data_IF_546399410098
#
_entry.id   IF_546399410098
#
_cell.length_a   1.000
_cell.length_b   1.000
_cell.length_c   1.000
_cell.angle_alpha   90.00
_cell.angle_beta   90.00
_cell.angle_gamma   90.00
#
_symmetry.space_group_name_H-M   'P 1'
#
loop_
_entity.id
_entity.type
_entity.pdbx_description
1 polymer ?
#
# COMPACT_ATOMS: atom_id res chain seq x y z
N UNK A 1 -11.23 -14.77 27.48
CA UNK A 1 -10.73 -13.07 27.03
C UNK A 1 -9.35 -13.01 26.50
N UNK A 2 -8.83 -12.70 28.23
CA UNK A 2 -7.12 -12.27 28.37
C UNK A 2 -6.65 -12.89 26.65
N UNK A 3 -6.56 -14.13 27.24
CA UNK A 3 -5.47 -14.48 26.33
C UNK A 3 -5.75 -14.54 24.59
N UNK A 4 -7.09 -14.74 24.43
CA UNK A 4 -7.39 -14.29 22.47
C UNK A 4 -6.92 -12.43 22.75
N UNK A 5 -7.52 -11.84 23.30
CA UNK A 5 -6.90 -10.52 22.79
C UNK A 5 -5.46 -10.26 22.84
N UNK A 6 -4.59 -10.87 23.73
CA UNK A 6 -3.30 -11.19 23.94
C UNK A 6 -2.91 -11.84 22.72
N UNK A 7 -3.11 -12.63 21.81
CA UNK A 7 -3.24 -13.66 20.93
C UNK A 7 -3.27 -12.72 19.78
N UNK A 8 -4.01 -12.06 19.73
CA UNK A 8 -4.69 -10.89 18.83
C UNK A 8 -3.88 -9.91 18.33
N UNK A 9 -2.67 -9.37 19.57
CA UNK A 9 -2.13 -8.53 19.77
C UNK A 9 -0.48 -8.96 19.20
N UNK A 10 -0.59 -10.44 19.09
CA UNK A 10 1.02 -10.62 19.15
C UNK A 10 1.58 -10.97 17.12
N UNK A 11 2.71 -11.16 17.29
CA UNK A 11 3.50 -11.17 15.85
C UNK A 11 3.25 -13.06 15.43
N UNK A 12 2.28 -13.94 16.24
CA UNK A 12 1.52 -14.78 16.27
C UNK A 12 0.46 -15.09 14.98
N UNK A 13 -0.60 -14.30 15.35
CA UNK A 13 -2.01 -13.81 15.04
C UNK A 13 -1.58 -12.93 13.15
N UNK A 14 -0.39 -12.18 13.34
CA UNK A 14 0.28 -11.38 12.17
C UNK A 14 0.45 -12.53 11.30
N UNK A 15 1.49 -13.46 11.73
CA UNK A 15 2.10 -14.57 10.98
C UNK A 15 0.85 -15.52 10.43
N UNK A 16 -0.20 -15.69 11.42
CA UNK A 16 -1.11 -16.64 10.87
C UNK A 16 -2.37 -16.04 9.71
N UNK A 17 -2.70 -14.79 9.84
CA UNK A 17 -3.26 -14.32 9.19
C UNK A 17 -2.88 -14.44 7.52
N UNK A 18 -1.55 -13.54 7.91
CA UNK A 18 -0.93 -13.22 6.41
C UNK A 18 -0.62 -14.96 5.31
N UNK A 19 -0.45 -15.81 6.07
CA UNK A 19 -0.34 -17.32 6.11
C UNK A 19 -1.08 -17.87 5.55
N UNK A 20 -2.80 -17.25 5.99
CA UNK A 20 -3.75 -17.56 5.50
C UNK A 20 -4.46 -17.24 4.23
N UNK A 21 -3.94 -15.52 4.15
CA UNK A 21 -4.10 -14.97 3.19
C UNK A 21 -3.52 -15.39 1.61
N UNK A 22 -1.73 -15.61 2.28
CA UNK A 22 -1.25 -16.24 1.27
C UNK A 22 -1.80 -17.35 0.58
N UNK A 23 -2.56 -18.43 1.22
CA UNK A 23 -3.41 -20.04 1.24
C UNK A 23 -4.21 -19.56 0.13
N UNK A 24 -4.97 -18.71 1.03
CA UNK A 24 -6.39 -18.33 -0.16
C UNK A 24 -6.13 -17.45 -1.09
N UNK A 25 -5.43 -16.71 -1.62
CA UNK A 25 -5.09 -16.05 -2.83
C UNK A 25 -4.11 -17.21 -3.65
N UNK A 26 -3.34 -18.16 -3.29
CA UNK A 26 -2.59 -18.81 -4.23
C UNK A 26 -3.29 -19.91 -5.06
N UNK A 27 -4.74 -20.40 -4.14
CA UNK A 27 -5.59 -21.27 -4.32
C UNK A 27 -6.82 -20.75 -5.04
N UNK A 28 -7.24 -18.95 -5.30
CA UNK A 28 -8.08 -18.53 -5.40
C UNK A 28 -9.46 -18.55 -5.18
N UNK A 29 -9.16 -19.00 -3.67
CA UNK A 29 -10.35 -18.86 -2.83
C UNK A 29 -10.76 -17.87 -2.27
N UNK A 30 -10.31 -16.02 -2.91
CA UNK A 30 -10.08 -15.30 -2.25
C UNK A 30 -12.18 -15.08 -1.70
N UNK A 31 -13.21 -15.45 -2.10
CA UNK A 31 -14.52 -15.15 -2.20
C UNK A 31 -14.81 -16.25 -0.73
N UNK A 32 -14.11 -17.02 -0.72
CA UNK A 32 -14.19 -17.89 0.68
C UNK A 32 -13.67 -17.08 2.07
N UNK A 33 -12.29 -16.84 1.36
CA UNK A 33 -11.38 -16.13 2.67
C UNK A 33 -11.63 -14.78 3.04
N UNK A 34 -12.15 -14.32 2.19
CA UNK A 34 -12.63 -12.57 2.53
C UNK A 34 -14.22 -13.00 3.46
N UNK A 35 -14.50 -13.71 3.05
CA UNK A 35 -15.62 -13.86 3.76
C UNK A 35 -15.61 -14.34 5.30
N UNK A 36 -14.67 -15.30 5.65
CA UNK A 36 -14.37 -15.31 6.58
C UNK A 36 -13.51 -14.08 7.42
N UNK A 37 -12.91 -12.73 6.54
CA UNK A 37 -12.46 -11.92 7.28
C UNK A 37 -12.81 -11.38 7.97
N UNK A 38 -14.08 -10.81 7.01
CA UNK A 38 -14.89 -10.18 7.42
C UNK A 38 -15.92 -10.18 8.29
N UNK A 39 -16.48 -11.80 8.16
CA UNK A 39 -17.10 -12.35 9.82
C UNK A 39 -15.89 -12.26 11.13
N UNK A 40 -14.71 -12.17 10.93
CA UNK A 40 -13.64 -12.17 12.21
C UNK A 40 -13.53 -10.60 12.29
N UNK A 41 -13.89 -9.91 11.16
CA UNK A 41 -14.05 -8.21 11.55
C UNK A 41 -15.06 -8.06 12.16
N UNK A 42 -16.42 -8.60 11.81
CA UNK A 42 -17.53 -8.53 12.86
C UNK A 42 -17.45 -9.04 14.67
N UNK A 43 -16.93 -10.05 14.41
CA UNK A 43 -16.51 -10.46 15.81
C UNK A 43 -15.65 -9.43 16.55
N UNK A 44 -15.03 -8.84 16.49
CA UNK A 44 -14.00 -8.01 16.41
C UNK A 44 -14.95 -6.25 17.17
N UNK A 45 -15.38 -5.99 16.05
CA UNK A 45 -16.36 -4.83 16.56
C UNK A 45 -17.32 -5.07 17.55
N UNK A 46 -18.45 -6.50 17.43
CA UNK A 46 -19.37 -6.41 18.25
C UNK A 46 -18.74 -6.91 20.19
N UNK A 47 -17.11 -7.77 19.54
CA UNK A 47 -16.67 -8.17 21.12
C UNK A 47 -15.58 -7.69 22.09
N UNK A 48 -14.73 -6.85 21.03
CA UNK A 48 -13.57 -6.05 21.34
C UNK A 48 -13.53 -5.06 21.83
N UNK A 49 -13.48 -4.09 22.86
CA UNK A 49 -13.40 -2.58 22.94
C UNK A 49 -12.36 -2.49 22.06
N UNK A 50 -10.98 -3.08 22.03
CA UNK A 50 -9.94 -2.73 21.30
C UNK A 50 -10.61 -2.98 19.59
N UNK A 51 -10.37 -1.52 18.64
CA UNK A 51 -10.38 -2.00 17.42
C UNK A 51 -9.40 -2.62 16.42
N UNK A 52 -8.17 -2.66 17.05
CA UNK A 52 -6.74 -2.68 16.44
C UNK A 52 -6.65 -4.04 15.51
N UNK A 53 -7.02 -5.16 16.12
CA UNK A 53 -7.46 -6.49 15.43
C UNK A 53 -7.77 -5.99 13.95
N UNK A 54 -8.84 -5.04 13.70
CA UNK A 54 -8.94 -5.53 12.30
C UNK A 54 -8.08 -4.90 11.44
N UNK A 55 -7.32 -3.72 11.65
CA UNK A 55 -6.00 -3.48 10.54
C UNK A 55 -5.86 -4.43 9.66
N UNK A 56 -4.60 -5.67 10.80
CA UNK A 56 -4.25 -7.17 10.25
C UNK A 56 -5.05 -7.87 9.37
N UNK A 57 -6.67 -7.97 9.67
CA UNK A 57 -8.04 -8.27 8.63
C UNK A 57 -8.09 -7.79 7.66
N UNK A 58 -8.02 -6.60 7.67
CA UNK A 58 -8.57 -5.60 6.69
C UNK A 58 -7.62 -5.05 5.32
N UNK A 59 -6.08 -5.06 6.06
CA UNK A 59 -5.20 -5.28 5.07
C UNK A 59 -4.82 -6.84 4.45
N UNK A 60 -4.79 -7.49 4.90
CA UNK A 60 -4.55 -8.67 4.42
C UNK A 60 -5.57 -9.37 3.62
N UNK A 61 -6.94 -8.73 4.32
CA UNK A 61 -8.43 -8.96 3.10
C UNK A 61 -8.20 -8.70 1.71
N UNK A 62 -7.46 -6.93 1.70
CA UNK A 62 -7.43 -6.14 -0.04
C UNK A 62 -5.75 -7.39 -0.34
N UNK A 63 -4.59 -7.76 0.43
CA UNK A 63 -3.91 -8.52 -0.24
C UNK A 63 -4.40 -10.43 -0.72
N UNK A 64 -5.49 -10.39 -0.51
CA UNK A 64 -6.14 -12.08 -0.55
C UNK A 64 -6.70 -11.89 -2.32
N UNK A 65 -7.29 -10.78 -2.55
CA UNK A 65 -7.85 -10.72 -3.85
C UNK A 65 -6.62 -11.03 -4.93
N UNK A 66 -7.42 -12.41 -5.52
CA UNK A 66 -6.57 -12.77 -6.53
C UNK A 66 -7.03 -12.36 -8.33
N UNK A 67 -8.19 -12.47 -8.04
CA UNK A 67 -8.76 -12.15 -9.51
C UNK A 67 -9.08 -10.45 -10.05
N UNK A 68 -8.50 -9.99 -10.82
CA UNK A 68 -9.16 -8.83 -11.18
C UNK A 68 -10.90 -8.89 -12.04
N UNK A 69 -11.77 -8.32 -11.91
CA UNK A 69 -12.97 -8.15 -12.68
C UNK A 69 -12.93 -7.35 -13.54
N UNK A 70 -13.09 -7.93 -14.76
CA UNK A 70 -12.74 -7.16 -16.23
C UNK A 70 -13.93 -6.29 -16.51
N UNK A 71 -15.33 -6.61 -15.86
CA UNK A 71 -16.21 -5.53 -15.91
C UNK A 71 -17.34 -5.69 -15.18
N UNK A 72 -17.62 -4.14 -14.60
CA UNK A 72 -18.73 -3.60 -13.27
C UNK A 72 -19.44 -5.11 -13.26
N UNK A 73 -20.33 -5.76 -14.12
CA UNK A 73 -20.90 -6.97 -14.01
C UNK A 73 -20.68 -8.03 -13.21
N UNK A 74 -19.28 -8.19 -13.46
CA UNK A 74 -18.14 -9.55 -13.07
C UNK A 74 -17.87 -8.79 -11.49
N UNK A 75 -18.15 -7.75 -10.75
CA UNK A 75 -17.92 -7.64 -9.15
C UNK A 75 -18.09 -8.08 -8.29
N UNK A 76 -17.02 -9.20 -7.91
CA UNK A 76 -17.51 -10.15 -7.20
C UNK A 76 -18.41 -9.85 -5.40
N UNK A 77 -19.64 -10.55 -5.06
CA UNK A 77 -20.92 -9.68 -4.08
C UNK A 77 -19.42 -9.49 -2.81
N UNK A 78 -18.52 -10.21 -2.51
CA UNK A 78 -17.22 -9.79 -0.92
C UNK A 78 -17.23 -8.62 -1.58
N UNK A 79 -16.76 -7.68 -2.56
CA UNK A 79 -16.29 -6.21 -2.67
C UNK A 79 -17.72 -5.29 -1.91
N UNK A 80 -18.88 -5.52 -2.45
CA UNK A 80 -20.26 -4.89 -1.73
C UNK A 80 -20.46 -5.03 -0.70
N UNK A 81 -20.21 -6.69 -0.30
CA UNK A 81 -20.54 -6.73 1.57
C UNK A 81 -19.38 -6.06 2.16
N UNK A 82 -18.14 -5.75 1.79
CA UNK A 82 -17.18 -4.54 2.95
C UNK A 82 -17.62 -3.67 3.23
N UNK A 83 -17.74 -2.82 2.23
CA UNK A 83 -18.10 -1.62 2.87
C UNK A 83 -19.51 -2.04 4.01
N UNK A 84 -20.54 -2.85 3.62
CA UNK A 84 -21.52 -3.05 4.65
C UNK A 84 -20.86 -3.44 5.98
N UNK A 85 -20.19 -4.13 5.96
CA UNK A 85 -19.84 -4.95 7.33
C UNK A 85 -18.87 -3.88 7.72
N UNK A 86 -18.43 -3.01 7.49
CA UNK A 86 -17.20 -2.30 8.10
C UNK A 86 -18.20 -0.83 8.74
N UNK A 87 -19.14 -0.70 7.56
CA UNK A 87 -19.87 0.46 8.12
C UNK A 87 -20.86 0.03 9.24
N UNK A 88 -21.53 -1.04 9.44
CA UNK A 88 -22.86 -1.90 9.99
C UNK A 88 -21.91 -2.33 11.10
N UNK A 89 -20.73 -2.68 11.44
CA UNK A 89 -19.51 -3.05 12.06
C UNK A 89 -18.98 -1.76 13.24
N UNK A 90 -19.06 -0.78 12.30
CA UNK A 90 -18.75 0.86 13.12
C UNK A 90 -19.71 1.34 14.12
N UNK A 91 -20.77 1.05 13.20
CA UNK A 91 -21.99 1.52 14.05
C UNK A 91 -22.46 0.66 15.50
N UNK A 92 -22.39 -0.49 14.89
CA UNK A 92 -22.79 -1.36 15.99
C UNK A 92 -21.52 -1.24 17.46
N UNK A 93 -20.43 -1.15 16.95
CA UNK A 93 -19.57 -1.17 17.75
C UNK A 93 -19.70 0.64 18.88
N UNK A 94 -19.52 1.60 18.51
CA UNK A 94 -20.21 2.63 18.54
C UNK A 94 -21.11 2.62 19.68
N UNK A 95 -22.43 1.88 18.93
CA UNK A 95 -23.65 2.00 20.35
C UNK A 95 -23.34 0.97 21.45
N UNK A 96 -22.73 0.13 21.06
CA UNK A 96 -22.55 -0.72 22.47
C UNK A 96 -21.31 -0.56 23.01
N UNK A 97 -20.38 -0.36 22.83
CA UNK A 97 -19.07 0.26 23.78
C UNK A 97 -19.05 2.12 24.05
N UNK A 98 -20.32 2.77 23.77
CA UNK A 98 -20.59 3.89 23.82
C UNK A 98 -19.83 4.95 23.85
N UNK A 99 -18.99 5.21 22.52
CA UNK A 99 -17.79 5.62 22.15
C UNK A 99 -17.57 6.81 22.14
N UNK A 100 -16.59 7.56 23.03
CA UNK A 100 -16.37 9.15 23.38
C UNK A 100 -15.59 9.50 21.97
N UNK A 101 -16.36 10.47 21.09
CA UNK A 101 -15.52 11.26 20.08
C UNK A 101 -14.48 12.24 21.20
N UNK A 102 -13.06 12.29 20.26
CA UNK A 102 -11.75 12.96 20.49
C UNK A 102 -11.55 13.23 18.88
N UNK A 103 -11.49 14.47 18.76
CA UNK A 103 -11.12 15.07 17.29
C UNK A 103 -9.70 14.00 16.96
N UNK A 104 -9.16 13.80 17.23
CA UNK A 104 -7.89 13.01 16.85
C UNK A 104 -6.75 14.61 16.25
N UNK A 105 -5.56 14.11 15.90
CA UNK A 105 -4.94 15.56 15.60
C UNK A 105 -5.05 15.69 13.97
N UNK A 106 -4.92 14.95 13.36
CA UNK A 106 -4.69 14.89 12.10
C UNK A 106 -6.41 15.59 11.38
N UNK A 107 -7.20 15.31 11.71
CA UNK A 107 -8.74 15.85 11.77
C UNK A 107 -9.12 17.03 11.12
N UNK A 108 -8.53 17.88 11.94
CA UNK A 108 -8.73 19.34 10.76
C UNK A 108 -8.00 19.49 9.72
N UNK A 109 -6.88 18.63 9.23
CA UNK A 109 -6.05 18.39 7.62
C UNK A 109 -7.14 17.71 6.89
N UNK A 110 -7.45 16.66 7.70
CA UNK A 110 -8.53 15.58 6.82
C UNK A 110 -9.69 16.55 6.19
N UNK A 111 -10.62 16.85 7.26
CA UNK A 111 -11.50 18.13 6.83
C UNK A 111 -11.17 18.80 5.75
N UNK A 112 -9.85 20.00 5.94
CA UNK A 112 -9.68 20.40 5.13
C UNK A 112 -9.69 20.07 3.59
N UNK A 113 -9.05 19.12 3.76
CA UNK A 113 -8.73 17.90 2.32
C UNK A 113 -10.19 17.64 1.92
N UNK A 114 -11.47 16.79 2.46
CA UNK A 114 -12.47 16.84 2.30
C UNK A 114 -12.98 17.96 1.31
N UNK A 115 -12.86 19.40 2.25
CA UNK A 115 -13.87 20.70 1.71
C UNK A 115 -13.39 21.09 0.40
N UNK A 116 -11.91 20.73 0.19
CA UNK A 116 -11.00 20.91 -1.26
C UNK A 116 -11.88 19.58 -2.01
N UNK A 117 -11.73 18.50 -1.67
CA UNK A 117 -12.28 17.84 -3.25
C UNK A 117 -13.90 18.58 -3.11
N UNK A 118 -14.66 18.93 -2.59
CA UNK A 118 -15.91 19.37 -2.38
C UNK A 118 -15.50 20.76 -3.61
N UNK A 119 -14.70 21.31 -3.09
CA UNK A 119 -14.80 23.19 -3.76
C UNK A 119 -14.00 22.73 -4.63
N UNK A 120 -13.35 22.02 -5.28
CA UNK A 120 -12.65 21.85 -6.04
C UNK A 120 -14.07 21.62 -7.36
N UNK A 121 -15.12 21.26 -7.30
CA UNK A 121 -16.23 21.36 -8.07
C UNK A 121 -16.80 22.61 -9.22
N UNK A 122 -16.06 23.80 -8.08
CA UNK A 122 -16.26 25.32 -8.98
C UNK A 122 -15.98 25.38 -10.13
N UNK A 123 -14.85 24.66 -10.50
CA UNK A 123 -13.53 24.83 -11.72
C UNK A 123 -13.77 23.22 -12.47
N UNK A 124 -14.77 22.25 -12.40
CA UNK A 124 -14.39 21.14 -12.57
C UNK A 124 -15.04 21.37 -13.80
N UNK A 125 -14.53 20.85 -15.57
CA UNK A 125 -14.81 20.75 -16.39
C UNK A 125 -16.41 20.03 -16.42
N UNK A 126 -16.63 18.74 -16.30
CA UNK A 126 -17.48 18.24 -15.65
C UNK A 126 -18.38 17.30 -14.30
N UNK A 127 -19.35 17.25 -14.09
CA UNK A 127 -19.99 17.52 -12.48
C UNK A 127 -20.87 15.92 -13.02
N UNK A 128 -20.32 14.92 -12.68
CA UNK A 128 -20.76 13.72 -13.19
C UNK A 128 -21.38 12.75 -11.59
N UNK A 129 -22.09 12.10 -11.22
CA UNK A 129 -22.36 11.17 -10.16
C UNK A 129 -21.22 10.41 -9.85
N UNK A 130 -19.93 9.83 -10.46
CA UNK A 130 -18.84 10.04 -9.87
C UNK A 130 -17.75 10.98 -9.38
N UNK A 131 -18.09 12.00 -10.37
CA UNK A 131 -17.03 12.90 -9.45
C UNK A 131 -17.85 13.25 -8.10
N UNK A 132 -18.78 13.30 -7.55
CA UNK A 132 -19.82 13.38 -6.51
C UNK A 132 -19.51 11.93 -5.65
N UNK A 133 -19.04 10.97 -5.79
CA UNK A 133 -19.01 9.38 -5.54
C UNK A 133 -17.10 10.06 -4.85
N UNK A 134 -16.43 10.42 -5.82
CA UNK A 134 -14.63 10.67 -5.46
C UNK A 134 -14.81 11.87 -4.32
N UNK A 135 -15.45 12.76 -4.59
CA UNK A 135 -15.40 14.36 -3.46
C UNK A 135 -16.10 13.55 -2.50
N UNK A 136 -16.93 12.82 -2.38
CA UNK A 136 -17.51 11.89 -0.92
C UNK A 136 -16.51 11.12 0.08
N UNK A 137 -15.96 10.25 -0.69
CA UNK A 137 -14.51 9.93 -0.11
C UNK A 137 -13.36 10.11 0.46
N UNK A 138 -13.67 11.98 0.49
CA UNK A 138 -12.93 12.36 1.51
C UNK A 138 -13.81 12.99 3.02
N UNK A 139 -14.87 12.86 3.01
CA UNK A 139 -15.97 12.44 4.19
C UNK A 139 -15.72 11.04 5.01
N UNK A 140 -15.73 10.27 4.13
CA UNK A 140 -15.72 8.58 4.26
C UNK A 140 -14.07 8.90 5.15
N UNK A 141 -13.11 9.16 4.39
CA UNK A 141 -11.61 9.38 5.00
C UNK A 141 -12.16 9.55 6.63
N UNK A 142 -12.25 11.05 6.59
CA UNK A 142 -13.20 11.73 7.85
C UNK A 142 -13.81 10.74 8.59
N UNK A 143 -14.38 10.11 8.62
CA UNK A 143 -15.57 9.02 9.25
C UNK A 143 -14.38 8.22 9.89
N UNK A 144 -13.65 7.31 9.21
CA UNK A 144 -13.06 5.96 9.14
C UNK A 144 -12.00 6.49 10.17
N UNK A 145 -11.47 7.88 9.89
CA UNK A 145 -10.23 8.43 10.63
C UNK A 145 -10.69 8.32 12.35
N UNK A 146 -11.94 9.05 12.53
CA UNK A 146 -12.70 9.56 13.76
C UNK A 146 -13.00 8.09 14.85
N UNK A 147 -13.54 6.97 13.55
CA UNK A 147 -13.79 5.68 14.42
C UNK A 147 -12.13 5.51 15.02
N UNK A 148 -11.42 5.32 14.08
CA UNK A 148 -10.33 4.53 14.45
C UNK A 148 -9.39 5.87 15.91
N UNK A 149 -9.30 6.60 15.50
CA UNK A 149 -8.84 7.42 16.50
C UNK A 149 -9.61 6.96 17.95
N UNK A 150 -10.37 7.09 18.35
CA UNK A 150 -11.44 6.54 19.14
C UNK A 150 -11.71 5.39 20.13
N UNK A 151 -11.25 4.28 18.78
CA UNK A 151 -11.64 2.92 19.04
C UNK A 151 -10.20 2.15 19.13
N UNK A 152 -9.40 2.26 18.85
CA UNK A 152 -7.39 2.02 19.23
C UNK A 152 -7.44 1.93 20.63
N UNK A 153 -6.94 1.10 21.25
CA UNK A 153 -6.46 1.36 22.49
C UNK A 153 -4.90 1.00 22.72
N UNK A 154 -4.08 1.67 23.67
CA UNK A 154 -2.64 1.65 23.74
C UNK A 154 -1.97 2.34 22.83
N UNK A 155 -0.29 1.83 22.50
CA UNK A 155 0.10 2.10 21.67
C UNK A 155 0.79 1.14 20.71
N UNK A 156 0.10 1.12 19.86
CA UNK A 156 0.04 0.16 18.61
C UNK A 156 1.27 0.09 17.64
N UNK A 157 2.14 1.68 17.71
CA UNK A 157 3.32 1.45 16.59
C UNK A 157 4.08 0.43 16.41
N UNK A 158 4.57 -0.28 17.09
CA UNK A 158 5.43 -1.45 17.22
C UNK A 158 4.56 -2.77 16.59
N UNK A 159 3.48 -2.81 17.00
CA UNK A 159 2.13 -3.76 16.06
C UNK A 159 2.00 -3.77 14.38
N UNK A 160 2.13 -2.29 14.20
CA UNK A 160 2.13 -2.02 12.95
C UNK A 160 3.36 -1.79 12.23
N UNK A 161 4.25 -1.66 12.72
CA UNK A 161 5.59 -1.88 12.05
C UNK A 161 5.37 -3.43 11.74
N UNK A 162 5.42 -4.33 12.78
CA UNK A 162 5.62 -5.81 13.20
C UNK A 162 4.68 -6.26 11.62
N UNK A 163 3.57 -5.73 11.48
CA UNK A 163 2.14 -5.97 10.48
C UNK A 163 3.02 -5.72 9.05
N UNK A 164 3.16 -4.56 8.98
CA UNK A 164 4.15 -3.99 7.44
C UNK A 164 5.05 -4.94 6.87
N UNK A 165 5.95 -4.96 8.37
CA UNK A 165 7.01 -6.36 7.84
C UNK A 165 6.40 -7.47 7.37
N UNK A 166 5.71 -7.89 7.83
CA UNK A 166 5.22 -9.75 7.85
C UNK A 166 4.17 -9.21 6.25
N UNK A 167 3.79 -8.35 5.98
CA UNK A 167 2.87 -7.98 4.53
C UNK A 167 3.92 -7.42 3.49
N UNK A 168 5.33 -7.15 3.78
CA UNK A 168 6.05 -6.74 2.86
C UNK A 168 6.93 -8.89 2.34
N UNK A 169 6.99 -9.27 3.10
CA UNK A 169 7.30 -10.39 3.22
C UNK A 169 5.97 -11.38 2.49
N UNK A 170 4.93 -11.11 2.92
CA UNK A 170 3.84 -12.21 2.09
C UNK A 170 3.53 -11.37 0.54
N UNK A 171 3.67 -9.81 0.20
CA UNK A 171 3.50 -9.57 -1.13
C UNK A 171 4.54 -10.24 -1.63
N UNK A 172 5.75 -10.32 -1.30
CA UNK A 172 7.73 -10.35 -1.82
C UNK A 172 6.81 -12.17 -2.40
N UNK A 173 6.24 -13.01 -1.46
CA UNK A 173 6.11 -14.46 -1.87
C UNK A 173 5.47 -14.51 -3.08
N UNK A 174 4.44 -13.88 -3.01
CA UNK A 174 3.04 -13.32 -4.25
C UNK A 174 3.56 -12.95 -5.47
N UNK A 175 4.62 -12.19 -5.59
CA UNK A 175 5.35 -12.11 -6.50
C UNK A 175 5.86 -13.10 -7.13
N UNK A 176 6.87 -14.13 -6.25
CA UNK A 176 7.30 -15.42 -6.28
C UNK A 176 6.22 -16.43 -7.11
N UNK A 177 5.06 -16.64 -6.40
CA UNK A 177 4.51 -17.14 -6.99
C UNK A 177 4.08 -16.96 -8.25
N UNK A 178 3.15 -15.78 -8.36
CA UNK A 178 2.90 -15.22 -9.75
C UNK A 178 3.95 -15.44 -10.82
N UNK A 179 5.12 -15.60 -10.92
CA UNK A 179 6.32 -15.88 -11.93
C UNK A 179 6.48 -17.56 -11.74
N UNK A 180 6.29 -18.02 -10.84
CA UNK A 180 6.12 -19.36 -11.03
C UNK A 180 5.28 -19.94 -11.04
N UNK A 181 3.71 -19.67 -11.34
CA UNK A 181 2.60 -20.18 -12.06
C UNK A 181 2.25 -19.70 -13.58
N UNK A 182 3.68 -18.69 -13.82
CA UNK A 182 3.32 -18.05 -15.60
C UNK A 182 3.99 -19.25 -16.34
N UNK A 183 3.07 -19.31 -17.57
CA UNK A 183 3.27 -20.40 -18.45
C UNK A 183 4.20 -19.90 -19.04
N UNK A 184 4.85 -18.53 -19.79
CA UNK A 184 5.79 -18.31 -20.09
C UNK A 184 6.42 -16.87 -19.36
N UNK A 185 7.26 -17.23 -18.39
CA UNK A 185 7.85 -16.08 -17.41
C UNK A 185 8.24 -15.13 -18.43
N UNK A 186 9.15 -15.34 -19.63
CA UNK A 186 9.89 -14.58 -20.25
C UNK A 186 8.57 -13.44 -20.78
N UNK A 187 7.75 -14.25 -21.36
CA UNK A 187 6.36 -12.99 -22.11
C UNK A 187 5.78 -12.50 -21.11
N UNK A 188 5.18 -12.83 -19.99
CA UNK A 188 4.15 -12.57 -19.13
C UNK A 188 5.52 -10.44 -18.45
N UNK A 189 6.85 -11.21 -18.06
CA UNK A 189 7.22 -10.05 -17.73
C UNK A 189 7.21 -8.79 -18.87
N UNK A 190 8.06 -9.40 -20.15
CA UNK A 190 7.82 -8.29 -21.16
C UNK A 190 6.68 -7.67 -21.52
N UNK A 191 5.56 -8.27 -21.48
CA UNK A 191 4.19 -7.43 -21.54
C UNK A 191 4.08 -6.74 -20.22
N UNK A 192 4.79 -6.73 -19.02
CA UNK A 192 4.45 -6.11 -18.37
C UNK A 192 3.06 -6.26 -17.19
N UNK A 193 3.12 -7.83 -17.33
CA UNK A 193 1.64 -8.37 -16.45
C UNK A 193 1.42 -8.89 -15.54
N UNK A 194 2.09 -7.94 -14.76
CA UNK A 194 2.86 -8.36 -13.21
C UNK A 194 1.07 -8.12 -12.84
N UNK A 195 0.38 -9.02 -12.10
CA UNK A 195 -1.20 -8.20 -11.71
C UNK A 195 -1.42 -9.47 -10.65
N UNK A 196 -1.66 -8.93 -9.56
CA UNK A 196 -1.27 -10.40 -8.77
C UNK A 196 -3.31 -10.28 -7.83
N UNK A 197 -3.84 -9.49 -8.74
CA UNK A 197 -5.59 -9.52 -8.26
C UNK A 197 -5.98 -7.73 -8.24
N UNK A 198 -5.54 -8.12 -7.10
CA UNK A 198 -5.18 -6.59 -5.72
C UNK A 198 -4.38 -5.50 -6.51
N UNK A 199 -3.42 -5.51 -7.20
CA UNK A 199 -2.35 -4.49 -7.85
C UNK A 199 -1.51 -5.23 -8.75
N UNK A 200 -1.67 -3.83 -9.60
CA UNK A 200 -0.41 -4.47 -10.48
C UNK A 200 0.86 -3.91 -10.46
N UNK A 201 1.95 -3.75 -11.45
CA UNK A 201 3.01 -3.34 -11.21
C UNK A 201 3.43 -1.99 -10.36
N UNK A 202 2.95 -1.07 -10.12
CA UNK A 202 3.38 0.11 -9.70
C UNK A 202 2.80 0.17 -8.32
N UNK A 203 1.50 -0.58 -8.09
CA UNK A 203 1.01 -0.39 -6.56
C UNK A 203 1.67 -1.55 -5.61
N UNK A 204 2.14 -2.60 -6.33
CA UNK A 204 2.54 -3.87 -6.02
C UNK A 204 4.81 -3.05 -4.97
N UNK A 205 4.97 -2.05 -6.29
CA UNK A 205 5.97 -1.49 -6.18
C UNK A 205 6.18 -0.46 -4.86
N UNK A 206 5.02 0.53 -5.19
CA UNK A 206 4.56 1.40 -3.87
C UNK A 206 4.18 0.82 -2.12
N UNK A 207 3.87 -0.60 -2.32
CA UNK A 207 3.86 -0.81 -1.17
C UNK A 207 5.08 -1.90 -0.68
N UNK A 208 5.91 -2.60 -1.80
CA UNK A 208 7.49 -3.30 -1.46
C UNK A 208 8.26 -1.84 -1.17
N UNK A 209 8.37 -0.60 -1.79
CA UNK A 209 9.11 -0.13 -1.55
C UNK A 209 8.81 0.75 0.53
N UNK A 210 7.71 0.97 0.52
CA UNK A 210 7.53 1.57 1.71
C UNK A 210 7.66 0.11 3.14
N UNK A 211 7.15 -1.30 2.73
CA UNK A 211 7.78 -1.87 3.69
C UNK A 211 9.08 -2.61 3.98
N UNK A 212 9.88 -1.87 2.70
CA UNK A 212 11.29 -2.36 2.92
C UNK A 212 11.86 -1.50 3.93
N UNK A 213 11.50 -0.06 4.04
CA UNK A 213 11.63 0.58 4.93
C UNK A 213 11.50 0.06 6.34
N UNK A 214 10.78 -0.06 6.66
CA UNK A 214 10.51 -1.35 7.92
C UNK A 214 10.98 -2.55 7.91
N UNK A 215 11.35 -2.98 6.87
CA UNK A 215 12.85 -4.40 7.13
C UNK A 215 13.99 -3.63 7.92
N UNK A 216 14.37 -2.32 7.08
CA UNK A 216 15.38 -1.66 7.79
C UNK A 216 15.97 -1.11 8.97
N UNK A 217 14.13 -0.76 9.36
CA UNK A 217 13.96 -0.18 10.60
C UNK A 217 13.98 -1.43 11.61
N UNK A 218 13.71 -2.89 11.56
CA UNK A 218 13.78 -4.13 12.45
C UNK A 218 15.48 -4.44 12.57
N UNK A 219 16.04 -4.69 11.13
CA UNK A 219 17.71 -4.61 11.24
C UNK A 219 18.13 -3.60 12.04
N UNK A 220 17.74 -2.56 12.19
CA UNK A 220 18.68 -1.72 12.82
C UNK A 220 18.12 -1.13 14.45
N UNK A 221 17.06 -2.08 14.86
CA UNK A 221 16.28 -2.21 16.53
C UNK A 221 16.62 -2.79 16.86
N UNK A 222 16.97 -4.38 16.24
CA UNK A 222 17.36 -5.48 16.51
C UNK A 222 18.55 -6.08 16.98
N UNK A 223 19.10 -6.80 18.28
CA UNK A 223 20.32 -6.97 18.68
C UNK A 223 21.30 -8.03 17.56
N UNK A 224 20.19 -8.52 16.75
CA UNK A 224 20.64 -9.69 15.64
C UNK A 224 19.56 -9.08 14.42
N UNK A 225 19.35 -8.23 14.78
CA UNK A 225 18.82 -7.24 12.68
C UNK A 225 19.72 -8.14 11.65
N UNK A 226 21.08 -8.55 11.93
CA UNK A 226 21.76 -8.43 10.47
C UNK A 226 20.88 -10.03 10.08
N UNK A 227 20.33 -10.72 10.63
CA UNK A 227 19.91 -12.30 10.34
C UNK A 227 18.82 -11.73 9.48
N UNK A 228 18.28 -10.01 9.75
CA UNK A 228 16.83 -10.02 8.32
C UNK A 228 17.28 -9.18 7.17
N UNK A 229 18.81 -8.85 7.03
CA UNK A 229 19.44 -8.58 5.43
C UNK A 229 18.98 -9.41 4.35
N UNK A 230 19.29 -10.48 4.35
CA UNK A 230 18.27 -11.36 3.64
C UNK A 230 17.00 -11.15 2.91
N UNK A 231 15.89 -10.42 3.84
CA UNK A 231 14.88 -10.58 3.82
C UNK A 231 14.36 -9.34 3.01
N UNK A 232 15.62 -7.88 3.80
CA UNK A 232 15.24 -6.47 3.16
C UNK A 232 16.14 -6.99 1.35
N UNK A 233 17.24 -8.10 1.06
CA UNK A 233 17.29 -7.96 0.21
C UNK A 233 16.36 -8.67 -1.19
N UNK A 234 16.03 -9.87 -0.44
CA UNK A 234 14.59 -10.84 -1.16
C UNK A 234 13.17 -9.46 -1.64
N UNK A 235 12.96 -8.78 -0.48
CA UNK A 235 11.75 -7.80 -0.51
C UNK A 235 12.60 -6.66 -1.72
N UNK A 236 13.89 -6.46 -1.53
CA UNK A 236 14.11 -5.42 -3.33
C UNK A 236 14.26 -6.19 -4.57
N UNK A 237 14.69 -7.74 -4.15
CA UNK A 237 14.93 -8.17 -5.72
C UNK A 237 13.01 -8.22 -5.98
N UNK A 238 12.45 -8.58 -5.23
CA UNK A 238 11.16 -8.89 -6.17
C UNK A 238 10.50 -7.13 -6.42
N UNK A 239 10.85 -6.13 -5.71
CA UNK A 239 10.24 -4.98 -6.11
C UNK A 239 11.45 -4.64 -7.59
N UNK A 240 12.04 -5.30 -7.94
CA UNK A 240 12.81 -5.43 -9.29
C UNK A 240 12.30 -6.08 -10.30
N UNK A 241 11.85 -7.62 -10.00
CA UNK A 241 10.62 -8.02 -10.51
C UNK A 241 9.39 -7.19 -10.86
N UNK A 242 8.99 -5.99 -10.08
CA UNK A 242 7.91 -5.54 -10.30
C UNK A 242 7.66 -4.69 -11.89
N UNK A 243 9.00 -4.28 -12.37
CA UNK A 243 9.32 -3.24 -14.05
C UNK A 243 8.79 -2.21 -13.33
N UNK A 244 8.25 -1.71 -12.61
CA UNK A 244 8.06 -0.42 -12.07
C UNK A 244 9.22 0.95 -12.31
N UNK A 245 9.30 1.39 -12.91
CA UNK A 245 10.27 2.17 -13.14
C UNK A 245 10.54 3.25 -11.72
N UNK A 246 9.02 3.49 -11.65
CA UNK A 246 9.06 4.77 -10.62
C UNK A 246 9.35 4.30 -9.52
N UNK A 247 8.61 2.97 -9.25
CA UNK A 247 9.32 2.67 -7.61
C UNK A 247 10.71 2.21 -7.65
N UNK A 248 11.13 1.52 -8.59
CA UNK A 248 12.75 1.25 -8.57
C UNK A 248 13.64 2.66 -8.71
N UNK A 249 13.12 3.55 -9.37
CA UNK A 249 14.09 4.41 -9.09
C UNK A 249 13.90 5.24 -8.09
N UNK A 250 12.65 5.56 -7.50
CA UNK A 250 12.29 6.01 -5.81
C UNK A 250 13.29 5.16 -4.74
N UNK A 251 13.30 3.79 -5.07
CA UNK A 251 13.85 2.74 -4.39
C UNK A 251 15.64 3.03 -4.58
N UNK A 252 16.01 3.03 -5.84
CA UNK A 252 17.59 3.58 -5.97
C UNK A 252 18.35 4.37 -5.35
N UNK A 253 17.47 5.82 -5.43
CA UNK A 253 17.81 6.63 -4.79
C UNK A 253 18.15 6.91 -3.44
N UNK A 254 16.93 6.01 -2.37
CA UNK A 254 17.04 5.94 -0.97
C UNK A 254 17.47 4.90 -0.69
N UNK A 255 17.83 3.57 -1.63
CA UNK A 255 19.28 2.65 -1.28
C UNK A 255 19.99 2.67 -0.43
N UNK A 256 20.84 3.95 -0.78
CA UNK A 256 22.29 4.03 -0.28
C UNK A 256 22.01 4.29 1.04
N UNK A 257 21.12 5.23 1.36
CA UNK A 257 20.80 5.51 2.59
C UNK A 257 20.27 4.63 3.48
N UNK A 258 19.23 3.65 3.16
CA UNK A 258 19.16 2.55 3.73
C UNK A 258 20.07 1.51 4.19
N UNK A 259 21.38 1.01 3.26
CA UNK A 259 22.41 0.34 3.23
C UNK A 259 23.08 0.79 4.42
N UNK A 260 23.72 2.59 4.47
CA UNK A 260 24.38 3.10 5.09
C UNK A 260 23.49 2.99 6.70
N UNK A 261 22.06 3.19 6.60
CA UNK A 261 21.91 3.00 8.49
C UNK A 261 21.73 1.66 8.98
N UNK A 262 21.78 0.17 8.05
CA UNK A 262 22.14 -0.48 8.90
C UNK A 262 23.60 -0.83 9.37
N UNK A 263 24.83 -0.50 8.47
CA UNK A 263 25.69 -0.11 9.46
C UNK A 263 26.44 0.81 10.44
N UNK A 264 25.40 2.34 10.54
CA UNK A 264 25.76 3.20 11.33
C UNK A 264 25.37 2.94 12.60
N UNK A 265 24.04 2.54 12.52
CA UNK A 265 23.36 2.10 14.03
C UNK A 265 23.48 0.53 14.48
N UNK A 266 23.98 -0.52 13.74
CA UNK A 266 25.04 -1.80 14.15
C UNK A 266 26.11 -1.26 14.79
N UNK A 267 25.95 -1.79 16.00
CA UNK A 267 27.57 -2.63 16.58
C UNK A 267 28.28 -3.67 16.39
N UNK A 268 27.37 -4.73 15.58
CA UNK A 268 27.98 -5.80 14.71
C UNK A 268 27.96 -6.22 13.22
N UNK A 269 28.81 -4.87 12.84
CA UNK A 269 29.09 -4.73 11.38
C UNK A 269 29.32 -5.90 10.19
N UNK A 270 30.63 -6.37 10.95
CA UNK A 270 31.00 -7.49 10.83
C UNK A 270 29.84 -8.46 9.80
N UNK A 271 29.27 -8.99 11.15
CA UNK A 271 27.81 -10.03 10.42
C UNK A 271 26.92 -9.04 9.88
N UNK A 272 27.00 -7.96 9.58
CA UNK A 272 25.97 -7.29 8.77
C UNK A 272 26.82 -7.16 7.38
N UNK A 273 27.75 -7.33 7.05
CA UNK A 273 28.63 -7.31 5.93
C UNK A 273 28.75 -8.97 5.17
N UNK A 274 28.74 -9.71 6.39
CA UNK A 274 28.39 -11.61 5.99
C UNK A 274 27.25 -11.57 5.46
N UNK A 275 26.36 -11.00 6.16
CA UNK A 275 25.03 -11.86 5.59
C UNK A 275 24.56 -10.78 4.20
N UNK A 276 24.85 -9.53 4.02
CA UNK A 276 24.79 -8.83 2.39
C UNK A 276 26.18 -9.76 1.63
N UNK A 277 27.06 -10.31 2.01
CA UNK A 277 27.85 -11.25 1.27
C UNK A 277 27.13 -12.52 1.22
N UNK A 278 26.92 -12.91 1.82
CA UNK A 278 26.07 -14.23 1.64
C UNK A 278 24.74 -14.05 0.74
N UNK A 279 24.05 -13.07 1.15
CA UNK A 279 22.42 -13.06 0.06
C UNK A 279 23.10 -12.29 -0.83
N UNK A 280 24.10 -11.79 -1.61
CA UNK A 280 24.45 -12.10 -2.96
C UNK A 280 25.43 -12.69 -3.72
N UNK A 281 25.75 -13.66 -2.68
CA UNK A 281 26.41 -15.24 -2.71
C UNK A 281 25.32 -16.27 -3.61
N UNK A 282 23.99 -16.27 -2.85
CA UNK A 282 22.65 -16.90 -2.86
C UNK A 282 22.04 -16.28 -3.91
N UNK A 283 22.19 -14.72 -4.07
CA UNK A 283 21.07 -14.03 -5.54
C UNK A 283 22.17 -14.33 -7.05
N UNK A 284 23.90 -14.43 -6.45
CA UNK A 284 24.27 -14.98 -7.88
C UNK A 284 24.00 -15.92 -8.30
N UNK A 285 23.82 -17.23 -7.23
CA UNK A 285 23.63 -18.63 -7.58
C UNK A 285 22.17 -18.97 -8.67
N UNK A 286 21.05 -17.69 -8.07
CA UNK A 286 19.85 -17.90 -8.61
C UNK A 286 20.15 -17.30 -9.58
N UNK A 287 21.09 -16.12 -10.25
CA UNK A 287 21.40 -15.78 -11.46
C UNK A 287 21.58 -16.35 -12.20
N UNK A 288 22.92 -17.56 -11.96
CA UNK A 288 23.41 -18.19 -13.01
C UNK A 288 22.44 -19.55 -13.21
N UNK A 289 21.95 -20.17 -12.57
CA UNK A 289 20.62 -21.05 -12.66
C UNK A 289 19.88 -20.72 -13.63
N UNK A 290 19.41 -19.40 -13.54
CA UNK A 290 17.58 -18.85 -13.97
C UNK A 290 18.23 -17.91 -15.29
N UNK A 291 19.92 -17.98 -16.23
CA UNK A 291 20.39 -16.77 -16.71
C UNK A 291 19.69 -16.49 -17.79
N UNK A 292 19.56 -17.36 -18.45
CA UNK A 292 18.15 -18.12 -20.34
C UNK A 292 16.98 -16.90 -19.45
N UNK A 293 17.11 -17.04 -18.12
CA UNK A 293 14.74 -16.40 -18.23
C UNK A 293 15.54 -14.96 -17.63
N UNK A 294 16.72 -14.92 -17.07
CA UNK A 294 16.59 -13.54 -16.45
C UNK A 294 17.77 -12.39 -17.10
N UNK A 295 18.56 -12.95 -18.32
CA UNK A 295 19.01 -12.01 -19.14
C UNK A 295 17.83 -11.06 -19.55
N UNK A 296 17.16 -11.86 -20.70
CA UNK A 296 16.30 -10.96 -21.48
C UNK A 296 15.51 -9.53 -20.95
N UNK A 297 15.59 -9.82 -19.55
CA UNK A 297 14.69 -9.22 -18.88
C UNK A 297 16.11 -7.53 -18.54
N UNK A 298 16.62 -7.77 -18.11
CA UNK A 298 18.41 -6.58 -18.53
C UNK A 298 18.20 -6.62 -19.54
N UNK A 299 18.02 -6.81 -20.81
CA UNK A 299 18.01 -6.23 -22.04
C UNK A 299 16.94 -5.29 -21.85
N UNK A 300 15.75 -6.25 -22.02
CA UNK A 300 14.63 -5.16 -21.86
C UNK A 300 14.49 -3.65 -21.06
N UNK A 301 15.00 -3.72 -19.93
CA UNK A 301 15.33 -3.04 -18.87
C UNK A 301 16.07 -1.72 -19.99
N UNK A 302 17.09 -2.55 -19.92
CA UNK A 302 18.53 -1.23 -20.60
C UNK A 302 18.07 -0.74 -21.55
N UNK A 303 17.37 -1.47 -22.74
CA UNK A 303 16.51 -1.02 -23.86
C UNK A 303 15.36 -0.13 -23.83
N UNK A 304 14.61 -0.26 -22.73
CA UNK A 304 13.59 0.76 -22.63
C UNK A 304 14.18 2.15 -21.18
N UNK A 305 14.50 2.31 -21.06
CA UNK A 305 15.69 3.13 -20.03
C UNK A 305 14.87 3.35 -19.15
N UNK A 306 14.96 4.94 -18.54
CA UNK A 306 14.66 5.84 -17.45
C UNK A 306 14.35 6.60 -18.36
N UNK A 307 13.44 6.71 -19.54
CA UNK A 307 12.96 7.97 -20.36
C UNK A 307 11.69 8.00 -19.40
N UNK A 308 11.76 9.24 -19.45
CA UNK A 308 10.75 10.20 -18.45
C UNK A 308 9.32 9.89 -18.42
N UNK A 309 8.57 9.07 -19.48
CA UNK A 309 7.27 9.12 -19.60
C UNK A 309 6.43 10.17 -19.46
N UNK A 310 6.78 10.96 -20.53
CA UNK A 310 6.43 12.13 -20.25
C UNK A 310 5.89 12.84 -18.54
N UNK A 311 6.33 12.64 -17.45
CA UNK A 311 6.66 13.03 -16.79
C UNK A 311 6.45 14.32 -15.98
N UNK A 312 7.84 15.34 -16.66
CA UNK A 312 7.70 16.92 -16.45
C UNK A 312 6.65 17.77 -17.34
N UNK A 313 6.05 16.71 -18.55
CA UNK A 313 4.83 17.32 -19.42
C UNK A 313 4.00 17.27 -18.97
N UNK A 314 3.48 15.80 -18.05
CA UNK A 314 2.05 15.58 -17.14
C UNK A 314 2.25 16.59 -15.73
N UNK A 315 3.46 17.07 -15.04
CA UNK A 315 3.48 18.14 -14.15
C UNK A 315 3.41 19.27 -14.25
N UNK A 316 3.96 19.92 -15.60
CA UNK A 316 4.00 21.09 -16.11
C UNK A 316 2.46 21.28 -16.45
N UNK A 317 1.56 20.01 -16.72
CA UNK A 317 0.08 20.35 -17.12
C UNK A 317 -0.73 20.62 -15.78
N UNK A 318 -0.28 20.11 -14.99
CA UNK A 318 -0.92 19.95 -13.53
C UNK A 318 -0.62 21.57 -12.72
N UNK A 319 0.71 22.03 -13.21
CA UNK A 319 0.87 23.39 -12.83
C UNK A 319 0.08 24.73 -13.43
N UNK A 320 0.16 24.28 -14.61
CA UNK A 320 -0.58 25.30 -15.84
C UNK A 320 -1.72 25.34 -15.24
N UNK A 321 -2.86 24.12 -14.62
CA UNK A 321 -4.46 24.00 -14.29
C UNK A 321 -3.65 24.70 -12.81
N UNK A 322 -3.09 24.87 -11.83
CA UNK A 322 -2.87 25.02 -10.79
C UNK A 322 -2.92 26.83 -10.92
N UNK A 323 -2.03 26.99 -12.20
CA UNK A 323 -1.70 28.45 -12.36
C UNK A 323 -3.69 29.38 -12.68
N UNK A 324 -4.41 28.36 -13.23
CA UNK A 324 -5.45 29.06 -13.59
C UNK A 324 -6.35 28.91 -12.18
N UNK A 325 -6.75 27.94 -11.71
CA UNK A 325 -7.16 27.54 -10.71
C UNK A 325 -6.58 27.42 -9.18
N UNK A 326 -5.98 28.58 -8.86
CA UNK A 326 -4.89 28.47 -7.35
C UNK A 326 -5.42 28.07 -6.58
N UNK A 327 -6.87 28.72 -6.11
CA UNK A 327 -7.47 28.43 -4.98
C UNK A 327 -7.95 26.72 -4.68
N UNK A 328 -9.06 26.45 -5.78
CA UNK A 328 -9.49 25.06 -5.56
C UNK A 328 -9.31 24.08 -6.91
N UNK A 329 -7.69 24.26 -7.04
CA UNK A 329 -7.71 23.07 -8.58
C UNK A 329 -8.42 23.04 -9.23
N UNK A 330 -8.33 22.44 -10.74
CA UNK A 330 -9.20 22.65 -12.07
C UNK A 330 -10.33 21.52 -11.62
N UNK A 331 -10.24 20.73 -10.64
CA UNK A 331 -11.26 19.49 -10.25
C UNK A 331 -10.63 18.16 -9.63
N UNK A 332 -10.85 17.48 -9.29
CA UNK A 332 -10.66 15.58 -8.73
C UNK A 332 -10.04 15.10 -9.94
N UNK A 333 -10.87 15.25 -11.52
CA UNK A 333 -10.60 15.01 -12.93
C UNK A 333 -9.71 15.72 -13.57
N UNK A 334 -8.79 16.67 -13.25
CA UNK A 334 -8.44 17.88 -14.15
C UNK A 334 -7.26 17.46 -14.95
N UNK A 335 -7.28 16.13 -15.29
CA UNK A 335 -6.27 15.16 -15.96
C UNK A 335 -7.27 13.97 -16.36
N UNK A 336 -7.01 14.16 -17.85
CA UNK A 336 -8.53 13.09 -18.66
C UNK A 336 -7.45 12.24 -19.18
N UNK A 337 -7.26 10.95 -19.81
CA UNK A 337 -6.86 10.46 -19.99
C UNK A 337 -7.61 9.93 -21.49
N UNK A 338 -6.62 9.19 -22.33
CA UNK A 338 -7.66 8.44 -23.25
C UNK A 338 -8.89 7.85 -23.36
N UNK A 339 -8.61 7.12 -22.61
CA UNK A 339 -10.13 5.85 -21.70
C UNK A 339 -10.08 6.40 -20.11
N UNK A 340 -9.11 7.23 -19.44
CA UNK A 340 -9.65 7.23 -18.07
C UNK A 340 -9.15 8.33 -17.36
N UNK A 341 -9.19 8.93 -16.34
CA UNK A 341 -9.29 9.71 -15.12
C UNK A 341 -7.17 9.50 -14.70
N UNK A 342 -6.52 10.29 -14.82
CA UNK A 342 -4.94 10.02 -14.92
C UNK A 342 -4.82 10.71 -13.87
N UNK A 343 -3.83 9.81 -12.70
CA UNK A 343 -3.20 10.71 -11.65
C UNK A 343 -1.59 11.53 -12.13
N UNK A 344 -1.73 12.29 -11.60
CA UNK A 344 0.11 13.33 -12.23
C UNK A 344 0.82 12.54 -11.39
N UNK A 345 1.20 11.70 -11.04
CA UNK A 345 2.24 10.82 -10.04
C UNK A 345 3.41 11.85 -9.31
N UNK A 346 2.60 12.50 -8.93
CA UNK A 346 3.37 13.19 -7.97
C UNK A 346 1.77 13.95 -7.16
N UNK A 347 2.04 13.48 -5.46
CA UNK A 347 1.49 13.84 -4.36
C UNK A 347 0.85 15.63 -4.36
N UNK A 348 2.25 15.96 -4.12
CA UNK A 348 2.01 17.82 -3.82
C UNK A 348 1.61 18.32 -5.06
N UNK A 349 1.97 18.03 -6.75
CA UNK A 349 1.72 18.35 -7.70
C UNK A 349 0.53 18.08 -8.24
N UNK A 350 -0.09 16.58 -7.99
CA UNK A 350 -1.15 16.13 -8.28
C UNK A 350 -2.41 17.18 -6.88
N UNK A 351 -2.65 17.25 -5.93
CA UNK A 351 -3.04 18.12 -5.06
C UNK A 351 -3.38 19.28 -5.57
N UNK A 352 -2.44 20.48 -6.13
CA UNK A 352 -1.94 21.80 -6.40
C UNK A 352 -2.72 21.63 -7.50
N UNK A 353 -3.41 20.44 -8.37
CA UNK A 353 -3.46 20.83 -10.41
C UNK A 353 -5.33 20.55 -9.79
N UNK A 354 -5.83 19.40 -8.92
CA UNK A 354 -7.17 19.40 -8.87
C UNK A 354 -7.84 19.93 -7.39
N UNK A 355 -7.12 20.49 -6.72
CA UNK A 355 -7.54 20.61 -5.21
C UNK A 355 -6.97 21.99 -4.68
N UNK A 356 -6.54 22.84 -5.63
CA UNK A 356 -5.23 24.23 -5.39
C UNK A 356 -4.50 24.60 -4.11
N UNK A 357 -4.82 24.83 -3.52
CA UNK A 357 -4.39 25.59 -2.41
C UNK A 357 -4.62 25.27 -1.07
N UNK A 358 -6.22 24.98 -1.27
CA UNK A 358 -6.33 24.90 0.11
C UNK A 358 -6.52 23.11 0.02
N UNK A 359 -6.52 22.34 -0.94
CA UNK A 359 -5.78 20.80 -0.86
C UNK A 359 -5.06 20.94 0.09
N UNK A 360 -3.80 21.76 -0.77
CA UNK A 360 -2.37 21.31 -0.27
C UNK A 360 -2.37 22.19 1.18
N UNK A 361 -3.05 22.97 1.90
CA UNK A 361 -2.91 23.32 3.34
C UNK A 361 -3.63 22.11 4.05
N UNK A 362 -4.56 21.04 3.04
CA UNK A 362 -4.99 20.42 4.16
C UNK A 362 -4.18 19.06 3.98
N UNK A 363 -3.14 18.57 2.79
CA UNK A 363 -1.83 17.41 2.95
C UNK A 363 -1.51 17.83 4.04
N UNK A 364 -0.26 19.17 3.51
CA UNK A 364 0.64 19.92 4.40
C UNK A 364 0.32 19.41 6.14
N UNK A 365 -1.07 19.45 6.60
CA UNK A 365 -1.58 19.68 8.20
C UNK A 365 -1.52 18.13 8.16
N UNK A 366 -1.99 17.29 7.40
CA UNK A 366 -1.76 15.69 7.83
C UNK A 366 -0.02 15.36 7.48
N UNK A 367 0.44 16.02 6.93
CA UNK A 367 1.68 15.57 7.08
C UNK A 367 2.84 15.66 8.20
N UNK A 368 2.40 16.63 8.72
CA UNK A 368 3.39 17.69 9.90
C UNK A 368 2.63 16.86 11.16
N UNK A 369 1.06 16.57 11.30
CA UNK A 369 0.49 16.17 13.17
C UNK A 369 0.80 14.45 12.98
#
# INVERSE_FOLDING_TARGET
MKKIIDFTHSLKFLILVSFVTLCFWTLKLESIGIFIYLGLMMVVFIFSKDTMPIIPLLFNALFMVSTLPLSFSDIPLYLYLTPIVLISGMVIHIVKFKVKFNKGKMLPGIIIMALAMFLSSFNAAELSLNYWFYASIGIVYALIYIFFVNTFQGDNKKYLLQMMFILGILISIQVVIHFIQAEDFVQEMIDKELVLGWGISNQIATYLVMFIVITVYFITTLDRGYLLVPVMVFQSVMLLFTLSRGGIFAYILILPLLVYLTFKKSDRKLEHLISFLVSAAVLAIIFLIGKNKILPLFDYFLRTGFDDNLRFMVWNDAWNVFKRHPLFGGGIFAREGPKDYQMYHNTFIHVLGTMGIVGLIGLLHQLYM
#
